data_IF_230137921057
#
_entry.id   IF_230137921057
#
_cell.length_a   1.000
_cell.length_b   1.000
_cell.length_c   1.000
_cell.angle_alpha   90.00
_cell.angle_beta   90.00
_cell.angle_gamma   90.00
#
_symmetry.space_group_name_H-M   'P 1'
#
loop_
_entity.id
_entity.type
_entity.pdbx_description
1 polymer ?
#
# COMPACT_ATOMS: atom_id res chain seq x y z
N UNK A 1 3.65 -9.58 60.91
CA UNK A 1 4.31 -8.80 59.64
C UNK A 1 5.42 -9.42 59.37
N UNK A 2 5.39 -9.96 58.20
CA UNK A 2 4.57 -10.59 57.30
C UNK A 2 5.27 -11.91 56.59
N UNK A 3 5.03 -12.97 56.06
CA UNK A 3 4.92 -13.24 55.06
C UNK A 3 6.00 -13.86 53.68
N UNK A 4 6.45 -14.75 54.19
CA UNK A 4 7.13 -15.64 53.05
C UNK A 4 8.12 -15.53 52.50
N UNK A 5 8.99 -16.42 52.86
CA UNK A 5 10.03 -16.97 52.19
C UNK A 5 10.34 -17.97 51.10
N UNK A 6 11.44 -18.11 50.19
CA UNK A 6 11.94 -19.35 49.08
C UNK A 6 11.17 -20.82 49.68
N UNK A 7 11.15 -21.26 48.62
CA UNK A 7 11.63 -22.81 48.35
C UNK A 7 10.65 -23.44 47.31
N UNK A 8 10.86 -24.23 46.47
CA UNK A 8 12.00 -25.17 46.50
C UNK A 8 11.42 -25.80 45.21
N UNK A 9 12.42 -26.27 44.03
CA UNK A 9 12.02 -27.24 43.10
C UNK A 9 11.59 -28.77 43.51
N UNK A 10 11.83 -29.26 42.76
CA UNK A 10 11.51 -30.92 42.60
C UNK A 10 10.31 -31.86 42.97
N UNK A 11 9.59 -32.54 41.94
CA UNK A 11 9.46 -33.54 41.32
C UNK A 11 7.68 -34.27 41.79
N UNK A 12 7.03 -34.85 41.25
CA UNK A 12 6.55 -36.14 41.03
C UNK A 12 6.68 -37.15 39.95
N UNK A 13 6.34 -38.05 39.79
CA UNK A 13 6.62 -39.17 38.66
C UNK A 13 4.95 -39.99 38.93
N UNK A 14 4.75 -40.57 37.81
CA UNK A 14 3.58 -41.62 37.57
C UNK A 14 3.40 -42.22 38.92
N UNK A 15 2.25 -43.62 38.80
CA UNK A 15 2.22 -44.70 37.95
C UNK A 15 0.94 -45.31 37.34
N UNK A 16 1.32 -45.72 36.62
CA UNK A 16 0.48 -46.95 35.69
C UNK A 16 -1.26 -47.71 35.66
N UNK A 17 -1.72 -47.89 35.05
CA UNK A 17 -2.81 -49.00 34.43
C UNK A 17 -2.93 -49.41 33.20
N UNK A 18 -2.43 -51.14 33.06
CA UNK A 18 -2.69 -51.41 31.64
C UNK A 18 -4.42 -52.50 31.91
N UNK A 19 -4.70 -53.02 31.24
CA UNK A 19 -5.92 -53.77 30.36
C UNK A 19 -6.88 -52.93 29.61
N UNK A 20 -6.89 -53.51 28.10
CA UNK A 20 -6.78 -54.72 28.03
C UNK A 20 -8.41 -55.63 27.97
N UNK A 21 -8.97 -55.86 26.71
CA UNK A 21 -9.72 -56.67 26.85
C UNK A 21 -10.38 -56.61 24.99
N UNK A 22 -10.40 -57.26 24.35
CA UNK A 22 -10.74 -57.78 23.21
C UNK A 22 -12.23 -58.49 22.97
N UNK A 23 -13.31 -58.20 22.57
CA UNK A 23 -14.38 -59.34 22.22
C UNK A 23 -15.13 -59.01 20.82
N UNK A 24 -14.88 -59.94 19.73
CA UNK A 24 -15.08 -60.09 18.58
C UNK A 24 -16.89 -60.44 18.30
N UNK A 25 -17.40 -60.08 17.46
CA UNK A 25 -18.39 -60.77 17.01
C UNK A 25 -19.64 -59.55 15.87
N UNK A 26 -19.56 -59.86 14.96
CA UNK A 26 -20.81 -60.14 13.79
C UNK A 26 -21.65 -59.36 13.39
N UNK A 27 -22.68 -59.17 13.05
CA UNK A 27 -23.22 -59.16 11.36
C UNK A 27 -24.19 -58.77 10.97
N UNK A 28 -24.44 -58.06 10.02
CA UNK A 28 -25.88 -58.43 9.38
C UNK A 28 -26.69 -57.57 9.12
N UNK A 29 -27.47 -57.29 7.98
CA UNK A 29 -28.76 -56.99 8.14
C UNK A 29 -29.58 -55.44 8.45
N UNK A 30 -30.24 -54.77 8.02
CA UNK A 30 -31.47 -54.90 5.98
C UNK A 30 -32.82 -54.35 6.45
N UNK A 31 -33.30 -53.90 5.77
CA UNK A 31 -34.71 -53.73 5.71
C UNK A 31 -35.25 -52.83 6.89
N UNK A 32 -35.91 -51.74 6.59
CA UNK A 32 -37.68 -51.43 6.23
C UNK A 32 -38.53 -51.78 7.33
N UNK A 33 -39.15 -51.20 7.28
CA UNK A 33 -40.19 -50.08 6.81
C UNK A 33 -41.18 -49.79 8.12
N UNK A 34 -41.85 -48.59 8.38
CA UNK A 34 -43.22 -47.90 7.77
C UNK A 34 -44.21 -48.19 8.91
N UNK A 35 -45.08 -47.13 10.03
CA UNK A 35 -45.65 -46.63 9.90
C UNK A 35 -46.22 -45.85 10.73
N UNK A 36 -46.72 -44.61 10.77
CA UNK A 36 -48.24 -43.62 10.72
C UNK A 36 -48.77 -44.43 12.48
N UNK A 37 -49.66 -43.36 13.25
CA UNK A 37 -50.18 -42.05 13.19
C UNK A 37 -50.30 -41.72 14.48
N UNK A 38 -50.16 -40.52 14.89
CA UNK A 38 -51.09 -39.82 15.21
C UNK A 38 -52.36 -40.00 16.38
N UNK A 39 -51.84 -39.50 17.86
CA UNK A 39 -53.19 -38.98 18.24
C UNK A 39 -52.93 -38.37 19.39
N UNK A 40 -53.29 -37.22 19.66
CA UNK A 40 -54.38 -36.68 21.51
C UNK A 40 -52.65 -35.53 21.74
N UNK A 41 -53.16 -34.41 21.40
CA UNK A 41 -53.28 -33.39 22.20
C UNK A 41 -53.75 -32.86 23.53
N UNK A 42 -52.61 -32.44 24.78
CA UNK A 42 -52.81 -31.71 25.80
C UNK A 42 -53.67 -31.84 26.89
N UNK A 43 -53.38 -32.48 27.77
CA UNK A 43 -53.34 -31.44 29.50
C UNK A 43 -52.51 -31.98 30.03
N UNK A 44 -51.52 -30.90 30.75
CA UNK A 44 -51.33 -30.81 32.06
C UNK A 44 -50.12 -31.70 32.81
N UNK A 45 -49.44 -31.29 33.70
CA UNK A 45 -48.05 -30.35 34.09
C UNK A 45 -47.30 -31.29 34.91
N UNK A 46 -46.13 -30.61 34.71
CA UNK A 46 -45.09 -30.19 35.46
C UNK A 46 -43.81 -32.21 35.58
N UNK A 47 -42.76 -31.80 34.63
CA UNK A 47 -41.55 -32.09 35.55
C UNK A 47 -40.26 -31.63 34.91
N UNK A 48 -39.60 -30.72 35.62
CA UNK A 48 -38.20 -30.26 35.72
C UNK A 48 -37.40 -30.56 34.92
N UNK A 49 -36.70 -30.14 33.63
CA UNK A 49 -35.79 -30.70 33.26
C UNK A 49 -34.84 -29.68 33.54
N UNK A 50 -33.59 -29.65 34.09
CA UNK A 50 -32.43 -29.16 34.40
C UNK A 50 -31.14 -28.77 32.93
N UNK A 51 -31.40 -27.52 32.49
CA UNK A 51 -31.04 -27.09 31.45
C UNK A 51 -29.12 -27.07 31.75
N UNK A 52 -28.55 -28.10 31.72
CA UNK A 52 -26.91 -27.92 31.55
C UNK A 52 -26.51 -26.71 31.09
N UNK A 53 -25.59 -25.21 31.37
CA UNK A 53 -25.35 -24.53 30.97
C UNK A 53 -24.57 -24.82 29.62
N UNK A 54 -25.12 -24.35 28.63
CA UNK A 54 -24.37 -24.34 27.35
C UNK A 54 -22.57 -23.56 27.69
N UNK A 55 -21.47 -23.94 27.79
CA UNK A 55 -20.44 -23.44 27.67
C UNK A 55 -20.00 -22.23 26.56
N UNK A 56 -20.65 -21.01 26.48
CA UNK A 56 -19.98 -20.38 26.15
C UNK A 56 -18.86 -19.82 25.40
N UNK A 57 -18.61 -20.48 24.35
CA UNK A 57 -16.94 -20.28 23.62
C UNK A 57 -16.93 -18.95 23.35
N UNK A 58 -15.99 -18.34 24.14
CA UNK A 58 -15.64 -16.69 24.07
C UNK A 58 -14.64 -16.95 22.45
N UNK A 59 -15.70 -16.96 21.87
CA UNK A 59 -15.10 -15.90 20.35
C UNK A 59 -14.56 -15.26 20.72
N UNK A 60 -13.26 -15.31 20.63
CA UNK A 60 -11.80 -14.40 20.74
C UNK A 60 -11.96 -13.61 19.18
N UNK A 61 -12.19 -12.73 19.96
CA UNK A 61 -12.57 -11.45 18.84
C UNK A 61 -10.80 -11.53 18.03
N UNK A 62 -10.48 -11.93 16.58
CA UNK A 62 -9.39 -11.75 16.15
C UNK A 62 -8.54 -10.47 16.38
N UNK A 63 -7.36 -10.70 16.90
CA UNK A 63 -7.11 -8.95 17.26
C UNK A 63 -6.42 -8.94 15.84
N UNK A 64 -6.40 -7.62 15.51
CA UNK A 64 -5.59 -6.84 14.20
C UNK A 64 -4.17 -6.51 14.69
N UNK A 65 -3.17 -6.73 14.11
CA UNK A 65 -1.76 -5.85 14.42
C UNK A 65 -2.31 -4.64 14.33
N UNK A 66 -2.08 -4.00 15.44
CA UNK A 66 -2.18 -2.37 16.19
C UNK A 66 -1.64 -2.03 15.29
N UNK A 67 0.12 -1.91 14.84
CA UNK A 67 1.22 -1.26 14.49
C UNK A 67 0.76 -1.41 12.86
N UNK A 68 0.15 -2.52 11.93
CA UNK A 68 -0.23 -1.95 10.29
C UNK A 68 -1.46 -1.24 10.47
N UNK A 69 -2.52 -1.20 11.36
CA UNK A 69 -3.17 -0.42 10.90
C UNK A 69 -2.79 0.95 11.13
N UNK A 70 -1.83 1.35 12.25
CA UNK A 70 -1.23 2.74 12.78
C UNK A 70 -0.10 3.20 11.16
N UNK A 71 0.23 2.38 10.85
CA UNK A 71 1.58 2.45 9.76
C UNK A 71 0.78 2.97 8.40
N UNK A 72 -0.22 2.11 8.27
CA UNK A 72 -1.39 2.51 7.19
C UNK A 72 -2.28 4.24 7.35
N UNK A 73 -2.66 3.95 8.38
CA UNK A 73 -3.04 5.34 8.79
C UNK A 73 -2.01 6.66 8.68
N UNK A 74 -0.68 6.44 9.02
CA UNK A 74 -0.11 7.39 9.23
C UNK A 74 0.41 7.80 7.24
N UNK A 75 0.17 6.59 6.26
CA UNK A 75 0.48 6.74 5.05
C UNK A 75 -0.66 7.16 4.48
N UNK A 76 -1.95 7.63 4.78
CA UNK A 76 -3.14 8.66 4.49
C UNK A 76 -2.87 9.72 5.29
N UNK A 77 -2.71 9.99 6.38
CA UNK A 77 -2.13 11.37 6.91
C UNK A 77 -1.32 12.30 6.35
N UNK A 78 -0.41 11.20 5.68
CA UNK A 78 1.07 12.01 4.70
C UNK A 78 0.82 12.24 3.67
N UNK A 79 -0.37 11.77 2.93
CA UNK A 79 -1.21 12.06 1.44
C UNK A 79 -1.54 12.94 2.39
N UNK A 80 -3.17 13.51 2.63
CA UNK A 80 -3.32 14.56 2.82
C UNK A 80 -2.84 15.70 3.28
N UNK A 81 -1.50 15.28 4.36
CA UNK A 81 -0.67 16.50 4.16
C UNK A 81 -0.12 16.85 3.11
N UNK A 82 0.66 16.11 2.06
CA UNK A 82 1.29 16.60 0.77
C UNK A 82 0.33 16.79 0.10
N UNK A 83 -1.01 16.59 -0.50
CA UNK A 83 -1.87 17.32 -0.97
C UNK A 83 -2.08 18.47 -0.95
N UNK A 84 -2.32 18.96 0.62
CA UNK A 84 -3.19 20.38 0.96
C UNK A 84 -2.17 21.10 1.27
N UNK A 85 -0.75 20.52 2.12
CA UNK A 85 0.08 21.49 2.29
C UNK A 85 1.81 21.56 1.33
N UNK A 86 1.63 21.03 0.19
CA UNK A 86 2.76 20.42 -0.83
C UNK A 86 3.53 21.90 -1.62
N UNK A 87 1.62 22.52 -1.98
CA UNK A 87 2.47 23.57 -2.67
C UNK A 87 3.05 24.83 -1.75
N UNK A 88 2.80 24.88 -0.78
CA UNK A 88 3.11 26.10 0.26
C UNK A 88 4.85 25.38 0.51
N UNK A 89 5.02 24.35 0.94
CA UNK A 89 6.25 24.01 1.08
C UNK A 89 6.71 23.23 0.12
N UNK A 90 8.22 23.38 -0.53
CA UNK A 90 9.08 22.57 -1.04
C UNK A 90 9.68 21.26 -0.73
N UNK A 91 10.11 21.17 0.16
CA UNK A 91 10.24 20.11 1.13
C UNK A 91 9.24 18.97 1.35
N UNK A 92 7.97 19.42 1.18
CA UNK A 92 6.51 18.71 1.55
C UNK A 92 6.35 18.24 0.33
N UNK A 93 6.42 18.96 -0.87
CA UNK A 93 5.74 18.95 -1.97
C UNK A 93 6.65 17.70 -2.92
N UNK A 94 6.30 17.22 -4.05
CA UNK A 94 7.23 16.43 -4.66
C UNK A 94 8.56 16.81 -5.48
N UNK A 95 9.54 15.96 -5.71
CA UNK A 95 10.61 16.74 -6.27
C UNK A 95 10.83 16.14 -7.81
N UNK A 96 11.20 17.44 -8.31
CA UNK A 96 10.82 18.23 -9.62
C UNK A 96 11.19 16.63 -10.70
N UNK A 97 12.32 15.94 -10.25
CA UNK A 97 12.67 14.93 -10.96
C UNK A 97 13.47 13.76 -10.41
N UNK A 98 14.64 14.09 -10.30
CA UNK A 98 15.49 13.44 -8.86
C UNK A 98 15.56 14.00 -7.95
N UNK A 99 15.65 13.08 -6.25
CA UNK A 99 15.57 13.16 -5.48
C UNK A 99 14.26 12.31 -4.72
N UNK A 100 14.13 12.92 -3.65
CA UNK A 100 12.89 12.24 -2.37
C UNK A 100 12.72 13.54 -1.40
N UNK A 101 11.29 14.16 -1.94
CA UNK A 101 10.94 15.09 -0.77
C UNK A 101 9.45 13.89 0.06
N UNK A 102 9.08 14.68 1.40
CA UNK A 102 8.40 13.66 1.97
C UNK A 102 7.09 13.40 1.57
N UNK A 103 6.63 13.81 0.14
CA UNK A 103 5.30 13.47 -0.82
C UNK A 103 5.48 12.04 -1.58
N UNK A 104 6.97 11.85 -1.95
CA UNK A 104 7.33 10.97 -2.52
C UNK A 104 7.69 9.54 -1.62
N UNK A 105 7.45 9.82 -0.02
CA UNK A 105 7.33 8.29 0.54
C UNK A 105 6.06 8.31 0.25
N UNK A 106 5.07 8.84 0.31
CA UNK A 106 3.75 8.43 0.62
C UNK A 106 2.94 6.79 0.06
N UNK A 107 3.41 6.79 -1.49
CA UNK A 107 3.20 5.95 -2.77
C UNK A 107 3.79 4.47 -2.10
N UNK A 108 4.93 4.00 -1.69
CA UNK A 108 6.08 3.46 -1.49
C UNK A 108 5.41 2.72 -0.23
N UNK A 109 5.16 3.52 0.79
CA UNK A 109 4.98 2.99 1.91
C UNK A 109 3.52 2.46 1.88
N UNK A 110 2.57 3.01 1.33
CA UNK A 110 1.20 2.15 1.22
C UNK A 110 1.58 0.96 -0.22
N UNK A 111 2.05 0.82 -0.86
CA UNK A 111 2.61 -0.38 -1.38
C UNK A 111 3.27 -1.60 -0.42
N UNK A 112 4.00 -1.15 0.30
CA UNK A 112 4.99 -1.97 1.11
C UNK A 112 3.46 -2.42 2.20
N UNK A 113 3.11 -1.34 2.92
CA UNK A 113 2.29 -2.03 3.68
C UNK A 113 1.18 -3.15 3.30
N UNK A 114 0.35 -2.55 2.13
CA UNK A 114 -0.22 -3.44 1.97
C UNK A 114 -0.09 -4.67 1.24
N UNK A 115 1.60 -4.76 0.97
CA UNK A 115 2.36 -6.38 1.17
C UNK A 115 2.39 -6.68 2.36
N UNK A 116 2.52 -6.49 3.44
CA UNK A 116 2.17 -7.19 4.36
C UNK A 116 0.85 -7.65 5.14
N UNK A 117 -0.15 -6.62 4.89
CA UNK A 117 -1.15 -7.29 4.79
C UNK A 117 -1.68 -8.03 3.99
N UNK A 118 -1.31 -8.42 2.65
CA UNK A 118 -1.64 -9.51 1.90
C UNK A 118 -1.02 -11.03 2.48
N UNK A 119 0.29 -10.89 2.66
CA UNK A 119 0.48 -12.23 3.77
C UNK A 119 -0.07 -12.66 4.91
N UNK A 120 -0.91 -11.44 5.55
CA UNK A 120 -1.66 -11.96 6.72
C UNK A 120 -3.24 -12.25 6.61
N UNK A 121 -3.59 -11.46 5.62
CA UNK A 121 -4.88 -11.92 4.97
C UNK A 121 -4.82 -13.59 4.36
N UNK A 122 -3.86 -13.32 3.44
CA UNK A 122 -3.79 -14.97 2.47
C UNK A 122 -3.86 -15.94 3.16
N UNK A 123 -2.82 -15.56 4.34
CA UNK A 123 -2.85 -17.14 5.55
C UNK A 123 -3.64 -17.63 5.87
N UNK A 124 -4.89 -16.92 5.53
CA UNK A 124 -6.60 -17.20 6.74
C UNK A 124 -7.49 -18.06 5.75
N UNK A 125 -7.18 -18.16 4.09
CA UNK A 125 -8.25 -18.74 3.28
C UNK A 125 -7.24 -20.18 2.69
N UNK A 126 -7.46 -21.22 3.40
CA UNK A 126 -6.96 -22.20 2.58
C UNK A 126 -7.43 -22.57 1.39
N UNK A 127 -7.94 -22.51 0.43
CA UNK A 127 -8.48 -23.18 -0.67
C UNK A 127 -7.66 -21.84 -1.66
N UNK A 128 -7.39 -22.27 -2.68
CA UNK A 128 -6.84 -21.52 -3.53
C UNK A 128 -7.83 -20.53 -4.44
N UNK A 129 -8.75 -21.06 -4.88
CA UNK A 129 -9.97 -20.69 -5.65
C UNK A 129 -10.72 -19.42 -5.27
N UNK A 130 -11.19 -19.66 -3.45
CA UNK A 130 -11.84 -18.43 -3.51
C UNK A 130 -10.74 -17.39 -3.02
N UNK A 131 -9.24 -17.53 -2.79
CA UNK A 131 -8.45 -16.61 -2.75
C UNK A 131 -8.43 -15.90 -3.68
N UNK A 132 -8.01 -16.36 -4.91
CA UNK A 132 -8.39 -15.99 -6.48
C UNK A 132 -9.63 -15.18 -6.16
N UNK A 133 -10.71 -15.31 -6.52
CA UNK A 133 -12.17 -15.07 -6.25
C UNK A 133 -11.86 -13.61 -5.67
N UNK A 134 -11.21 -13.85 -4.77
CA UNK A 134 -11.72 -12.08 -3.49
C UNK A 134 -10.51 -11.55 -4.22
N UNK A 135 -9.04 -11.77 -4.43
CA UNK A 135 -8.31 -11.10 -5.35
C UNK A 135 -8.45 -10.19 -6.45
N UNK A 136 -9.79 -11.07 -7.41
CA UNK A 136 -9.88 -10.28 -8.48
C UNK A 136 -11.00 -9.50 -8.47
N UNK A 137 -11.92 -9.92 -7.59
CA UNK A 137 -13.15 -8.87 -6.63
C UNK A 137 -12.33 -7.47 -5.92
N UNK A 138 -11.56 -7.46 -5.45
CA UNK A 138 -10.99 -6.74 -4.77
C UNK A 138 -9.78 -5.35 -5.81
N UNK A 139 -9.54 -6.35 -6.62
CA UNK A 139 -8.71 -5.71 -7.89
C UNK A 139 -9.33 -4.94 -8.42
N UNK A 140 -11.31 -5.47 -8.97
CA UNK A 140 -11.88 -4.87 -9.96
C UNK A 140 -12.27 -3.78 -8.91
N UNK A 141 -12.59 -3.83 -7.90
CA UNK A 141 -13.42 -2.57 -7.68
C UNK A 141 -12.48 -1.47 -7.29
N UNK A 142 -10.94 -1.50 -7.25
CA UNK A 142 -9.93 -0.61 -6.81
C UNK A 142 -9.45 0.15 -8.24
N UNK A 143 -9.61 -0.57 -8.91
CA UNK A 143 -9.90 -0.28 -10.87
C UNK A 143 -10.89 0.40 -11.06
N UNK A 144 -12.11 0.43 -10.39
CA UNK A 144 -13.43 0.99 -10.43
C UNK A 144 -13.62 2.67 -10.34
N UNK A 145 -13.12 2.26 -8.49
CA UNK A 145 -12.62 3.77 -7.25
C UNK A 145 -11.58 4.68 -8.71
N UNK A 146 -10.28 3.91 -9.01
CA UNK A 146 -9.44 4.69 -9.64
C UNK A 146 -10.14 5.34 -11.03
N UNK A 147 -10.67 4.70 -11.83
CA UNK A 147 -11.05 5.53 -12.51
C UNK A 147 -12.08 6.85 -12.08
N UNK A 148 -13.24 5.96 -11.23
CA UNK A 148 -14.58 7.29 -11.02
C UNK A 148 -13.48 8.17 -10.22
N UNK A 149 -12.59 8.22 -10.01
CA UNK A 149 -12.05 9.39 -9.11
C UNK A 149 -10.76 10.42 -9.47
N UNK A 150 -10.38 9.34 -10.44
CA UNK A 150 -9.62 10.38 -11.57
C UNK A 150 -9.77 10.50 -12.64
N UNK A 151 -10.87 10.10 -13.82
CA UNK A 151 -11.38 10.01 -15.03
C UNK A 151 -12.30 10.85 -15.57
N UNK A 152 -12.61 12.23 -14.54
CA UNK A 152 -12.89 13.35 -14.88
C UNK A 152 -14.42 13.45 -14.26
N UNK A 153 -15.06 12.29 -13.73
CA UNK A 153 -15.91 12.74 -13.05
C UNK A 153 -16.49 13.75 -12.16
N UNK A 154 -15.31 14.15 -11.28
CA UNK A 154 -14.89 14.99 -9.68
C UNK A 154 -14.56 16.61 -10.20
N UNK A 155 -13.82 16.54 -11.60
CA UNK A 155 -13.31 18.27 -12.25
C UNK A 155 -13.71 19.45 -11.83
N UNK A 156 -13.54 20.11 -11.01
CA UNK A 156 -13.79 21.90 -10.83
C UNK A 156 -15.31 21.95 -10.21
N UNK A 157 -14.61 22.16 -9.16
CA UNK A 157 -15.76 22.51 -8.28
C UNK A 157 -16.78 23.88 -9.43
N UNK A 158 -15.67 24.69 -9.81
CA UNK A 158 -15.93 25.92 -10.49
C UNK A 158 -16.41 25.48 -12.02
N UNK A 159 -16.80 24.74 -12.42
CA UNK A 159 -17.14 24.55 -13.74
C UNK A 159 -18.10 23.36 -14.20
N UNK A 160 -19.17 23.84 -14.60
CA UNK A 160 -20.53 23.16 -14.25
C UNK A 160 -20.58 22.45 -16.16
N UNK A 161 -19.38 21.83 -16.13
CA UNK A 161 -19.34 20.93 -17.23
C UNK A 161 -19.30 19.49 -16.54
N UNK A 162 -20.57 18.24 -16.40
CA UNK A 162 -20.35 16.84 -16.00
C UNK A 162 -20.22 16.31 -16.93
N UNK A 163 -19.30 15.74 -16.66
CA UNK A 163 -18.66 14.51 -17.85
C UNK A 163 -17.42 13.99 -18.09
N UNK A 164 -17.07 12.86 -18.98
CA UNK A 164 -15.82 12.63 -19.08
C UNK A 164 -15.31 12.40 -20.00
N UNK A 165 -14.45 13.60 -20.47
CA UNK A 165 -13.88 13.10 -22.48
C UNK A 165 -12.97 12.09 -22.20
N UNK A 166 -13.90 10.79 -22.73
CA UNK A 166 -12.83 9.55 -23.08
C UNK A 166 -11.78 9.80 -23.88
N UNK A 167 -11.56 10.97 -25.27
CA UNK A 167 -10.52 11.19 -25.33
C UNK A 167 -9.57 11.82 -24.66
N UNK A 168 -9.48 12.00 -23.67
CA UNK A 168 -8.31 12.24 -22.54
C UNK A 168 -8.62 11.85 -21.40
N UNK A 169 -8.81 10.64 -21.08
CA UNK A 169 -9.60 9.96 -19.53
C UNK A 169 -7.96 9.46 -19.12
N UNK A 170 -8.00 9.71 -18.11
CA UNK A 170 -6.69 8.99 -17.51
C UNK A 170 -6.74 7.66 -17.19
N UNK A 171 -5.88 6.87 -17.84
CA UNK A 171 -6.16 5.33 -17.35
C UNK A 171 -5.22 5.02 -15.80
N UNK A 172 -4.41 5.44 -15.91
CA UNK A 172 -3.23 5.32 -14.99
C UNK A 172 -3.33 6.14 -13.93
N UNK A 173 -2.98 5.42 -12.47
CA UNK A 173 -3.20 6.50 -11.40
C UNK A 173 -3.26 5.77 -9.99
N UNK A 174 -2.94 5.88 -9.18
CA UNK A 174 -2.76 5.54 -7.75
C UNK A 174 -3.64 4.51 -7.32
N UNK A 175 -4.50 4.25 -7.65
CA UNK A 175 -5.15 3.47 -6.97
C UNK A 175 -4.82 1.96 -7.96
N UNK A 176 -5.03 2.26 -9.08
CA UNK A 176 -4.84 1.44 -10.53
C UNK A 176 -3.47 0.63 -10.21
N UNK A 177 -2.49 1.33 -10.10
CA UNK A 177 -1.30 0.88 -9.54
C UNK A 177 -1.19 -0.03 -8.14
N UNK A 178 -2.10 0.53 -7.72
CA UNK A 178 -2.01 -0.13 -6.27
C UNK A 178 -3.17 -1.76 -6.47
N UNK A 179 -3.55 -1.86 -7.31
CA UNK A 179 -4.59 -2.91 -7.43
C UNK A 179 -3.50 -3.68 -8.64
N UNK A 180 -3.04 -3.40 -9.45
CA UNK A 180 -2.11 -4.10 -10.12
C UNK A 180 -1.22 -4.86 -9.63
N UNK A 181 -0.55 -4.22 -8.59
CA UNK A 181 0.67 -4.73 -8.02
C UNK A 181 0.08 -5.47 -6.51
N UNK A 182 -0.90 -5.59 -5.46
CA UNK A 182 -1.83 -6.42 -4.83
C UNK A 182 -2.20 -7.37 -5.86
N UNK A 183 -2.83 -7.27 -7.36
CA UNK A 183 -3.01 -8.35 -7.92
C UNK A 183 -2.41 -9.43 -8.38
N UNK A 184 -0.88 -9.07 -8.22
CA UNK A 184 0.24 -9.77 -9.24
C UNK A 184 0.64 -10.07 -7.90
N UNK A 185 0.94 -9.56 -6.91
CA UNK A 185 1.58 -10.07 -5.41
C UNK A 185 1.04 -11.28 -4.92
N UNK A 186 -0.43 -10.49 -4.57
CA UNK A 186 -1.47 -11.52 -3.89
C UNK A 186 -1.84 -12.92 -5.02
N UNK A 187 -1.54 -12.72 -6.15
CA UNK A 187 -1.30 -14.30 -6.44
C UNK A 187 -0.40 -15.28 -6.68
N UNK A 188 0.59 -14.51 -6.93
CA UNK A 188 2.39 -15.25 -6.59
C UNK A 188 1.91 -15.81 -5.20
N UNK A 189 1.79 -14.97 -4.38
CA UNK A 189 1.35 -15.43 -3.05
C UNK A 189 0.44 -16.56 -2.45
N UNK A 190 -0.70 -16.74 -3.61
CA UNK A 190 -1.73 -17.99 -3.17
C UNK A 190 -1.51 -18.81 -3.77
N UNK A 191 -0.71 -18.67 -5.30
CA UNK A 191 -0.08 -20.08 -5.88
C UNK A 191 0.72 -20.70 -5.42
N UNK A 192 1.95 -20.05 -4.43
CA UNK A 192 2.89 -20.42 -3.90
C UNK A 192 2.38 -21.06 -2.65
N UNK A 193 1.16 -20.81 -2.21
CA UNK A 193 0.50 -21.63 -0.26
C UNK A 193 1.15 -22.82 -0.32
N UNK A 194 1.05 -23.73 -1.23
CA UNK A 194 1.26 -25.21 -1.33
C UNK A 194 2.41 -25.77 -0.87
N UNK A 195 3.21 -24.67 -1.18
CA UNK A 195 4.60 -24.76 -0.76
C UNK A 195 5.14 -23.92 0.62
N UNK A 196 4.06 -23.88 1.27
CA UNK A 196 4.69 -23.00 2.27
C UNK A 196 5.26 -24.11 3.62
N UNK A 197 6.15 -23.68 4.22
CA UNK A 197 6.81 -24.15 5.43
C UNK A 197 6.07 -24.20 6.71
N UNK A 198 5.63 -25.19 7.27
CA UNK A 198 4.92 -25.86 8.33
C UNK A 198 5.91 -25.04 9.64
N UNK A 199 7.02 -25.58 9.64
CA UNK A 199 8.50 -24.78 10.06
C UNK A 199 9.35 -24.27 9.72
N UNK A 200 10.45 -23.52 10.16
CA UNK A 200 11.37 -23.24 9.43
C UNK A 200 12.71 -23.57 10.51
N UNK A 201 13.55 -23.82 9.41
CA UNK A 201 14.92 -24.06 10.26
C UNK A 201 15.50 -22.98 10.87
N UNK A 202 15.92 -22.67 12.08
CA UNK A 202 16.87 -21.36 12.28
C UNK A 202 17.73 -21.15 11.55
N UNK A 203 17.86 -19.89 10.84
CA UNK A 203 18.63 -19.24 10.06
C UNK A 203 18.33 -17.68 9.31
N UNK A 204 19.39 -16.70 9.52
CA UNK A 204 18.90 -15.54 9.12
C UNK A 204 18.19 -15.53 7.80
N UNK A 205 18.88 -16.56 6.80
CA UNK A 205 18.35 -16.72 5.50
C UNK A 205 17.10 -17.36 5.33
N UNK A 206 17.20 -18.32 6.18
CA UNK A 206 15.98 -19.44 6.20
C UNK A 206 14.39 -18.79 5.64
N UNK A 207 14.23 -17.35 5.64
CA UNK A 207 12.89 -16.98 4.91
C UNK A 207 13.13 -16.83 3.61
N UNK A 208 14.05 -16.39 3.59
CA UNK A 208 14.39 -16.24 1.76
C UNK A 208 14.70 -17.23 1.31
N UNK A 209 14.72 -18.25 1.27
CA UNK A 209 15.35 -19.92 0.95
C UNK A 209 13.87 -20.06 0.91
N UNK A 210 12.52 -20.09 2.03
CA UNK A 210 11.56 -20.69 1.99
C UNK A 210 10.44 -20.29 1.09
N UNK A 211 10.45 -18.96 1.28
CA UNK A 211 9.69 -18.12 0.46
C UNK A 211 10.51 -17.48 -0.98
N UNK A 212 11.35 -18.42 -1.60
CA UNK A 212 12.23 -18.34 -2.67
C UNK A 212 11.17 -17.84 -3.98
N UNK A 213 10.02 -17.71 -3.90
CA UNK A 213 9.06 -18.06 -5.31
C UNK A 213 8.40 -16.53 -5.20
N UNK A 214 8.29 -16.06 -4.10
CA UNK A 214 7.68 -14.72 -4.26
C UNK A 214 8.57 -13.51 -4.28
N UNK A 215 10.41 -13.85 -4.11
CA UNK A 215 11.49 -13.39 -4.84
C UNK A 215 11.59 -13.80 -5.90
N UNK A 216 11.64 -14.56 -6.45
CA UNK A 216 11.36 -14.89 -7.94
C UNK A 216 10.59 -14.37 -9.06
N UNK A 217 9.40 -14.20 -8.52
CA UNK A 217 8.50 -13.00 -8.90
C UNK A 217 9.12 -11.24 -8.82
N UNK A 218 9.56 -11.29 -7.74
CA UNK A 218 9.60 -9.70 -7.68
C UNK A 218 11.35 -9.41 -8.49
N UNK A 219 11.99 -10.68 -8.67
CA UNK A 219 13.43 -10.60 -9.37
C UNK A 219 12.84 -10.56 -10.96
N UNK A 220 12.02 -11.33 -11.44
CA UNK A 220 11.16 -11.12 -12.83
C UNK A 220 10.88 -10.16 -13.44
N UNK A 221 10.39 -9.42 -12.01
CA UNK A 221 9.75 -7.79 -12.56
C UNK A 221 10.78 -6.60 -12.18
N UNK A 222 11.90 -6.85 -11.45
CA UNK A 222 12.79 -6.40 -11.51
C UNK A 222 13.72 -6.86 -12.82
N UNK A 223 13.90 -7.41 -13.18
CA UNK A 223 14.90 -7.95 -14.90
C UNK A 223 13.80 -7.40 -16.15
N UNK A 224 12.47 -7.39 -15.92
CA UNK A 224 12.33 -7.24 -16.56
C UNK A 224 12.47 -5.48 -17.10
N UNK A 225 12.12 -5.26 -15.49
CA UNK A 225 11.97 -3.38 -15.77
C UNK A 225 13.27 -2.39 -16.04
N UNK A 226 14.59 -3.23 -15.64
CA UNK A 226 16.09 -2.93 -15.57
C UNK A 226 15.51 -3.39 -17.26
N UNK A 227 15.90 -4.45 -18.17
CA UNK A 227 16.12 -4.59 -19.52
C UNK A 227 15.50 -3.69 -20.05
N UNK A 228 14.07 -3.59 -19.74
CA UNK A 228 13.68 -2.72 -20.70
C UNK A 228 13.74 -0.99 -20.40
N UNK A 229 14.48 -0.70 -19.57
CA UNK A 229 14.35 0.57 -19.46
C UNK A 229 15.75 0.94 -19.98
N UNK A 230 16.95 0.01 -20.14
CA UNK A 230 18.07 0.03 -20.51
C UNK A 230 18.51 -0.21 -21.78
N UNK A 231 17.34 -1.30 -22.59
CA UNK A 231 18.03 -1.74 -23.61
C UNK A 231 16.80 -1.02 -24.86
N UNK A 232 16.27 -0.59 -24.43
CA UNK A 232 14.42 0.38 -25.05
C UNK A 232 15.10 1.44 -25.76
N UNK A 233 14.94 1.60 -27.24
CA UNK A 233 14.98 2.15 -28.06
C UNK A 233 14.14 3.16 -27.94
N UNK A 234 14.42 4.92 -27.61
CA UNK A 234 13.61 6.00 -27.36
C UNK A 234 13.53 7.13 -29.16
N UNK A 235 12.50 6.82 -29.65
CA UNK A 235 12.63 7.31 -31.23
C UNK A 235 12.60 8.70 -30.66
N UNK A 236 12.27 9.83 -31.86
CA UNK A 236 12.16 11.35 -31.56
C UNK A 236 10.17 11.07 -31.55
N UNK A 237 9.55 11.68 -30.84
CA UNK A 237 7.90 11.88 -30.54
C UNK A 237 7.50 13.34 -30.86
N UNK A 238 6.41 13.31 -30.96
CA UNK A 238 5.65 14.88 -30.75
C UNK A 238 4.52 14.81 -29.90
N UNK A 239 4.06 15.94 -29.26
CA UNK A 239 2.39 15.86 -28.86
C UNK A 239 1.69 17.05 -28.90
N UNK A 240 0.46 17.49 -28.61
CA UNK A 240 0.12 18.69 -28.93
C UNK A 240 -0.33 19.02 -27.52
N UNK A 241 -0.21 20.44 -27.12
CA UNK A 241 -0.45 20.98 -25.93
C UNK A 241 -1.81 21.49 -26.39
N UNK A 242 -2.87 21.42 -25.53
CA UNK A 242 -4.53 21.93 -25.84
C UNK A 242 -4.82 23.36 -24.85
N UNK A 243 -3.68 23.45 -24.27
CA UNK A 243 -4.23 24.44 -22.58
C UNK A 243 -3.49 25.91 -23.38
N UNK A 244 -2.80 26.21 -24.59
CA UNK A 244 -2.86 26.82 -25.73
C UNK A 244 -3.76 27.47 -26.40
N UNK A 245 -4.26 29.04 -26.73
CA UNK A 245 -5.66 29.10 -26.86
C UNK A 245 -5.14 28.83 -28.72
N UNK A 246 -4.18 28.74 -29.31
CA UNK A 246 -3.50 27.67 -30.09
C UNK A 246 -3.20 26.72 -29.96
N UNK A 247 -3.54 25.64 -30.89
CA UNK A 247 -3.19 24.31 -30.93
C UNK A 247 -1.66 24.13 -31.57
N UNK A 248 -0.85 23.89 -30.30
CA UNK A 248 0.26 24.43 -30.94
C UNK A 248 1.28 22.75 -30.99
N UNK A 249 1.97 22.00 -31.85
CA UNK A 249 2.57 20.96 -31.99
C UNK A 249 4.15 21.04 -31.35
N UNK A 250 4.64 20.04 -30.45
CA UNK A 250 5.90 20.31 -29.71
C UNK A 250 6.66 18.99 -30.52
N UNK A 251 7.88 18.71 -30.73
CA UNK A 251 8.65 17.87 -31.30
C UNK A 251 9.72 17.49 -30.20
N UNK A 252 10.19 16.26 -29.66
CA UNK A 252 11.12 15.78 -28.64
C UNK A 252 11.85 15.33 -29.34
N UNK A 253 13.35 15.30 -29.65
CA UNK A 253 14.52 14.72 -29.85
C UNK A 253 15.00 14.05 -28.84
N UNK A 254 15.12 12.81 -29.10
CA UNK A 254 15.61 11.80 -28.47
C UNK A 254 16.89 11.17 -28.65
N UNK A 255 16.34 10.07 -30.12
CA UNK A 255 17.19 9.02 -31.13
C UNK A 255 18.18 8.15 -29.66
N UNK A 256 18.20 7.90 -28.70
CA UNK A 256 18.78 7.15 -27.35
C UNK A 256 18.50 6.22 -26.77
N UNK A 257 19.28 5.38 -25.86
CA UNK A 257 19.23 4.15 -25.39
C UNK A 257 19.52 4.31 -24.07
N UNK A 258 18.65 4.02 -22.75
CA UNK A 258 18.85 3.87 -21.54
C UNK A 258 19.19 5.03 -20.75
N UNK A 259 18.37 6.64 -20.99
CA UNK A 259 18.59 7.75 -20.81
C UNK A 259 17.31 7.59 -19.53
N UNK A 260 17.62 8.41 -18.05
CA UNK A 260 16.73 8.41 -17.52
C UNK A 260 16.25 9.91 -17.51
N UNK A 261 16.29 11.04 -18.09
CA UNK A 261 15.57 11.77 -18.14
C UNK A 261 14.16 12.29 -18.55
N UNK A 262 13.73 13.31 -18.03
CA UNK A 262 12.20 13.52 -18.18
C UNK A 262 11.96 13.18 -19.58
N UNK A 263 12.19 13.04 -20.61
CA UNK A 263 11.31 13.42 -22.10
C UNK A 263 11.58 12.32 -22.47
N UNK A 264 12.73 11.31 -22.90
CA UNK A 264 13.66 11.13 -23.57
C UNK A 264 13.69 9.32 -22.66
N UNK A 265 13.15 8.99 -21.84
CA UNK A 265 13.66 7.84 -20.86
C UNK A 265 12.38 6.61 -21.31
N UNK A 266 12.93 5.58 -21.21
CA UNK A 266 11.80 3.86 -21.80
C UNK A 266 10.73 4.16 -21.05
N UNK A 267 10.34 4.73 -19.78
CA UNK A 267 9.17 4.69 -18.94
C UNK A 267 8.29 5.18 -19.77
N UNK A 268 8.46 6.49 -19.78
CA UNK A 268 7.38 7.37 -20.42
C UNK A 268 7.14 6.89 -21.96
N UNK A 269 8.34 6.66 -22.59
CA UNK A 269 7.93 5.75 -24.19
C UNK A 269 6.74 4.38 -23.83
N UNK A 270 7.05 3.51 -22.90
CA UNK A 270 6.25 2.60 -23.13
C UNK A 270 5.00 2.97 -22.51
N UNK A 271 4.57 3.94 -22.11
CA UNK A 271 3.10 4.65 -21.58
C UNK A 271 2.77 4.94 -23.18
N UNK A 272 3.80 6.19 -23.59
CA UNK A 272 2.66 6.48 -24.61
C UNK A 272 2.53 5.38 -25.81
N UNK A 273 2.81 4.13 -25.89
CA UNK A 273 2.74 2.98 -26.63
C UNK A 273 1.52 2.38 -26.08
N UNK A 274 1.69 2.31 -24.76
CA UNK A 274 0.65 1.43 -24.34
C UNK A 274 -0.86 1.78 -24.59
N UNK A 275 -0.64 3.62 -24.19
CA UNK A 275 -1.95 4.09 -23.68
C UNK A 275 -2.06 5.39 -24.61
N UNK A 276 -1.15 6.21 -25.24
CA UNK A 276 -1.68 6.99 -26.18
C UNK A 276 -1.10 8.18 -25.38
N UNK A 277 -0.25 9.51 -26.29
CA UNK A 277 0.02 10.49 -25.52
C UNK A 277 -1.31 11.57 -24.72
N UNK A 278 -2.41 10.76 -25.04
CA UNK A 278 -3.69 12.04 -24.83
C UNK A 278 -4.00 11.52 -23.50
N UNK A 279 -3.79 10.81 -23.35
CA UNK A 279 -4.30 9.77 -22.09
C UNK A 279 -3.30 9.87 -20.96
N UNK A 280 -1.57 10.33 -20.94
CA UNK A 280 -1.01 10.64 -20.34
C UNK A 280 -1.30 12.21 -19.24
N UNK A 281 -0.78 12.22 -18.33
CA UNK A 281 -0.60 13.10 -16.96
C UNK A 281 -0.17 14.56 -17.81
N UNK A 282 -0.90 15.58 -17.82
CA UNK A 282 -0.76 16.93 -18.66
C UNK A 282 0.47 17.92 -17.76
N UNK A 283 0.38 17.71 -16.56
CA UNK A 283 1.07 18.75 -15.94
C UNK A 283 2.19 18.22 -15.38
N UNK A 284 2.99 17.53 -15.67
CA UNK A 284 4.44 16.95 -15.46
C UNK A 284 4.60 17.94 -14.02
N UNK A 285 5.54 17.50 -13.21
CA UNK A 285 5.67 17.95 -12.09
C UNK A 285 7.64 18.38 -12.38
N UNK A 286 8.40 17.77 -13.63
CA UNK A 286 9.51 18.39 -14.09
C UNK A 286 9.32 19.29 -14.27
N UNK A 287 8.00 20.49 -14.95
CA UNK A 287 7.61 21.63 -15.38
C UNK A 287 8.37 22.72 -14.23
N UNK A 288 8.54 22.15 -13.19
CA UNK A 288 9.57 22.60 -11.97
C UNK A 288 10.81 22.91 -12.01
N UNK A 289 11.47 22.43 -13.19
CA UNK A 289 13.12 22.14 -12.96
C UNK A 289 13.55 23.28 -13.40
N UNK A 290 14.76 23.64 -12.92
CA UNK A 290 15.56 25.03 -13.32
C UNK A 290 15.64 25.77 -14.69
N UNK A 291 15.52 24.44 -15.50
CA UNK A 291 15.85 24.49 -16.92
C UNK A 291 14.28 24.65 -17.72
N UNK A 292 13.14 24.92 -16.66
CA UNK A 292 12.01 25.09 -17.13
C UNK A 292 11.31 26.31 -16.58
N UNK A 293 11.80 26.70 -15.23
CA UNK A 293 11.51 27.87 -14.86
C UNK A 293 12.13 28.34 -13.59
N UNK A 294 12.37 29.76 -13.51
CA UNK A 294 12.92 30.80 -12.76
C UNK A 294 12.60 30.32 -10.99
N UNK A 295 11.53 29.91 -11.04
CA UNK A 295 10.22 29.51 -9.85
C UNK A 295 11.33 28.27 -8.78
N UNK A 296 11.87 27.46 -9.64
CA UNK A 296 12.34 26.17 -9.29
C UNK A 296 13.06 26.55 -8.01
N UNK A 297 12.73 25.34 -6.66
CA UNK A 297 11.94 24.03 -7.03
C UNK A 297 9.94 24.58 -7.29
N UNK A 298 9.84 25.58 -6.81
CA UNK A 298 8.25 25.91 -7.19
C UNK A 298 7.97 25.97 -8.19
N UNK A 299 6.38 26.19 -8.23
CA UNK A 299 5.94 25.88 -9.36
C UNK A 299 5.89 27.45 -10.30
N UNK A 300 5.71 27.66 -11.55
CA UNK A 300 5.93 29.26 -11.79
C UNK A 300 5.93 28.82 -13.58
N UNK A 301 5.84 29.93 -13.96
CA UNK A 301 5.57 30.25 -15.54
C UNK A 301 7.40 29.66 -16.27
N UNK A 302 7.16 29.36 -17.06
CA UNK A 302 7.64 28.68 -18.53
C UNK A 302 8.58 29.47 -18.36
N UNK A 303 10.04 29.45 -18.33
CA UNK A 303 10.73 30.13 -19.14
C UNK A 303 10.86 30.31 -20.66
N UNK A 304 10.90 31.46 -21.08
CA UNK A 304 10.99 31.90 -22.77
C UNK A 304 12.15 30.79 -23.67
N UNK A 305 12.87 30.31 -23.14
CA UNK A 305 14.12 29.61 -23.58
C UNK A 305 13.77 28.39 -22.97
N UNK A 306 12.69 27.94 -22.62
CA UNK A 306 12.52 26.27 -21.78
C UNK A 306 12.70 25.56 -23.07
N UNK A 307 13.20 24.56 -22.53
CA UNK A 307 13.27 23.47 -24.03
C UNK A 307 11.36 23.05 -23.60
N UNK A 308 11.78 22.27 -24.91
CA UNK A 308 10.27 21.76 -25.39
C UNK A 308 9.38 20.22 -24.60
N UNK A 309 10.17 19.73 -24.22
CA UNK A 309 10.09 18.45 -23.17
C UNK A 309 9.76 19.16 -22.00
N UNK A 310 9.75 20.46 -21.69
CA UNK A 310 9.28 21.13 -20.44
C UNK A 310 7.59 21.16 -20.17
N UNK A 311 7.33 21.22 -21.13
CA UNK A 311 5.58 20.82 -21.22
C UNK A 311 5.24 19.34 -21.86
N UNK A 312 6.29 18.61 -22.08
CA UNK A 312 6.15 16.99 -22.21
C UNK A 312 5.01 16.02 -21.29
N UNK A 313 3.90 15.86 -21.45
CA UNK A 313 2.90 14.94 -20.71
C UNK A 313 3.78 13.72 -20.17
N UNK A 314 3.51 13.40 -18.86
CA UNK A 314 4.04 12.28 -18.65
C UNK A 314 3.11 11.57 -17.56
N UNK A 315 3.52 10.17 -17.57
CA UNK A 315 2.38 9.38 -16.45
C UNK A 315 3.04 8.92 -15.56
N UNK A 316 3.20 9.26 -14.17
CA UNK A 316 3.89 9.22 -12.95
C UNK A 316 3.40 7.20 -12.65
N UNK A 317 2.60 6.86 -12.78
CA UNK A 317 1.68 5.79 -12.05
C UNK A 317 1.44 5.29 -13.51
N UNK A 318 2.41 4.78 -14.65
CA UNK A 318 2.47 4.43 -15.54
C UNK A 318 2.43 2.53 -15.23
N UNK A 319 2.35 1.92 -16.53
CA UNK A 319 3.04 0.73 -16.92
C UNK A 319 4.07 0.20 -16.63
N UNK A 320 5.10 -0.08 -17.43
CA UNK A 320 6.77 0.07 -16.70
C UNK A 320 7.59 0.93 -15.28
N UNK A 321 6.59 1.62 -14.92
CA UNK A 321 6.80 1.86 -13.46
C UNK A 321 5.94 1.53 -12.46
N UNK A 322 4.82 1.14 -12.66
CA UNK A 322 4.28 -0.08 -12.02
C UNK A 322 4.73 -1.46 -12.25
N UNK A 323 5.44 -2.25 -12.83
CA UNK A 323 5.89 -2.76 -12.41
C UNK A 323 7.31 -2.74 -11.93
N UNK A 324 7.63 -2.13 -11.88
CA UNK A 324 9.25 -1.42 -10.35
C UNK A 324 8.65 -1.64 -9.38
N UNK A 325 7.23 -1.31 -8.81
CA UNK A 325 6.36 -1.00 -7.68
C UNK A 325 6.25 -2.81 -7.27
N UNK A 326 5.84 -3.60 -8.10
CA UNK A 326 5.53 -5.21 -7.77
C UNK A 326 6.69 -5.41 -6.82
N UNK A 327 7.90 -4.76 -6.67
CA UNK A 327 9.29 -5.14 -5.57
C UNK A 327 9.13 -4.39 -4.54
N UNK A 328 8.05 -3.42 -4.48
CA UNK A 328 7.90 -2.45 -2.96
C UNK A 328 6.73 -3.68 -2.35
N UNK A 329 5.87 -3.87 -3.23
CA UNK A 329 4.74 -4.68 -2.90
C UNK A 329 5.71 -6.42 -1.87
N UNK A 330 6.04 -7.00 -3.17
CA UNK A 330 6.86 -7.69 -2.38
C UNK A 330 8.39 -8.10 -1.24
N UNK A 331 8.87 -6.84 -0.54
CA UNK A 331 9.52 -6.51 0.02
C UNK A 331 8.37 -6.66 1.28
N UNK A 332 7.04 -5.72 1.22
CA UNK A 332 6.45 -5.92 2.11
C UNK A 332 5.83 -7.32 2.61
N UNK A 333 5.11 -7.96 1.86
CA UNK A 333 5.29 -9.44 1.62
C UNK A 333 6.27 -10.17 2.84
N UNK A 334 7.15 -9.81 2.75
CA UNK A 334 8.59 -10.43 3.16
C UNK A 334 8.11 -10.37 4.85
N UNK A 335 8.14 -8.85 5.10
CA UNK A 335 8.04 -8.26 6.65
C UNK A 335 6.73 -9.05 7.14
N UNK A 336 5.30 -9.28 6.53
CA UNK A 336 4.41 -10.11 6.53
C UNK A 336 4.64 -11.20 7.00
N UNK A 337 5.53 -12.07 6.44
CA UNK A 337 6.17 -13.49 6.58
C UNK A 337 6.53 -13.67 7.99
N UNK A 338 7.39 -12.67 8.28
CA UNK A 338 8.47 -12.18 8.96
C UNK A 338 7.74 -12.52 10.72
N UNK A 339 6.74 -11.70 10.32
CA UNK A 339 5.40 -11.52 11.61
C UNK A 339 4.36 -12.82 12.11
N UNK A 340 4.32 -13.65 10.92
CA UNK A 340 3.54 -15.18 10.72
C UNK A 340 4.15 -15.72 11.34
N UNK A 341 5.47 -15.90 11.04
CA UNK A 341 6.86 -17.17 11.87
C UNK A 341 7.18 -16.94 12.90
N UNK A 342 8.14 -16.08 13.08
CA UNK A 342 8.46 -15.62 14.18
C UNK A 342 7.80 -14.94 15.49
N UNK A 343 7.75 -15.59 16.76
CA UNK A 343 7.11 -15.06 17.25
C UNK A 343 7.39 -14.47 18.43
N UNK A 344 9.38 -14.25 18.66
CA UNK A 344 9.71 -13.79 19.04
C UNK A 344 9.66 -11.64 18.62
N UNK A 345 9.72 -10.69 19.47
CA UNK A 345 9.75 -9.51 19.46
C UNK A 345 11.14 -9.11 18.63
N UNK A 346 12.43 -9.67 19.56
CA UNK A 346 14.05 -9.30 18.78
C UNK A 346 13.61 -10.22 17.45
N UNK A 347 13.40 -11.19 17.13
CA UNK A 347 13.96 -12.39 16.34
C UNK A 347 13.37 -11.54 14.48
N UNK A 348 11.74 -10.47 15.29
CA UNK A 348 11.44 -10.18 14.11
C UNK A 348 12.28 -9.00 14.11
N UNK A 349 12.67 -8.17 14.82
CA UNK A 349 13.03 -6.82 14.83
C UNK A 349 14.31 -6.69 13.88
N UNK A 350 15.05 -8.05 14.09
CA UNK A 350 16.53 -8.50 13.66
C UNK A 350 16.30 -8.62 12.15
N UNK A 351 15.52 -9.24 12.18
CA UNK A 351 15.16 -9.51 10.45
C UNK A 351 14.98 -8.40 9.38
N UNK A 352 13.58 -7.34 10.06
CA UNK A 352 13.32 -6.15 9.60
C UNK A 352 14.71 -5.05 9.69
N UNK A 353 14.92 -4.93 10.74
CA UNK A 353 16.39 -3.86 10.49
C UNK A 353 17.09 -4.16 9.61
N UNK A 354 17.61 -5.25 9.73
CA UNK A 354 18.92 -5.52 8.83
C UNK A 354 18.36 -5.41 7.22
N UNK A 355 17.27 -5.93 6.72
CA UNK A 355 16.51 -6.21 5.61
C UNK A 355 16.65 -4.34 4.76
N UNK A 356 15.90 -3.50 6.24
CA UNK A 356 15.52 -2.22 6.35
C UNK A 356 16.85 -1.67 5.76
N UNK A 357 17.94 -1.76 6.86
CA UNK A 357 19.14 -1.27 6.68
C UNK A 357 19.68 -1.40 5.37
N UNK A 358 19.98 -2.96 5.14
CA UNK A 358 20.87 -3.10 3.80
C UNK A 358 20.07 -2.11 2.68
N UNK A 359 18.43 -2.36 2.14
CA UNK A 359 17.70 -1.61 1.70
C UNK A 359 17.93 -0.25 1.48
N UNK A 360 18.18 0.29 2.51
CA UNK A 360 18.29 2.26 2.39
C UNK A 360 19.72 2.51 2.43
N UNK A 361 20.50 1.98 2.47
CA UNK A 361 22.05 1.74 2.01
C UNK A 361 22.17 1.60 0.86
N UNK A 362 21.86 0.28 0.41
CA UNK A 362 21.91 0.19 -1.01
C UNK A 362 21.25 1.53 -2.26
N UNK A 363 20.49 1.95 -1.87
CA UNK A 363 19.54 3.10 -2.50
C UNK A 363 20.18 3.82 -2.19
N UNK A 364 20.94 4.20 -1.32
CA UNK A 364 21.77 5.80 -1.06
C UNK A 364 22.82 5.25 -1.72
N UNK A 365 23.86 4.49 -2.06
CA UNK A 365 24.65 3.97 -3.17
C UNK A 365 24.59 4.32 -4.16
N UNK A 366 23.30 3.53 -4.91
CA UNK A 366 23.18 4.06 -5.79
C UNK A 366 23.08 5.03 -6.53
N UNK A 367 22.55 6.15 -5.89
CA UNK A 367 22.31 7.54 -5.83
C UNK A 367 23.42 8.33 -6.11
N UNK A 368 24.51 8.19 -5.21
CA UNK A 368 25.43 9.08 -4.79
C UNK A 368 26.52 8.52 -5.76
N UNK A 369 26.45 7.13 -6.03
CA UNK A 369 27.32 6.68 -7.21
C UNK A 369 26.99 6.91 -8.40
N UNK A 370 25.99 7.81 -9.02
CA UNK A 370 25.41 8.44 -10.51
C UNK A 370 25.08 6.57 -11.13
N UNK A 371 24.67 5.87 -10.20
CA UNK A 371 24.38 4.48 -11.62
C UNK A 371 23.15 4.35 -11.51
N UNK A 372 22.26 4.70 -10.62
CA UNK A 372 20.67 5.37 -10.62
C UNK A 372 20.24 5.94 -10.01
N UNK A 373 19.92 7.73 -10.53
CA UNK A 373 19.41 8.26 -9.57
C UNK A 373 18.02 7.71 -8.71
N UNK A 374 17.80 8.59 -7.79
CA UNK A 374 16.61 8.29 -6.95
C UNK A 374 15.52 8.85 -7.69
N UNK A 375 14.34 8.24 -8.15
CA UNK A 375 13.79 8.97 -9.03
C UNK A 375 12.35 8.06 -8.87
N UNK A 376 10.95 8.95 -8.06
CA UNK A 376 9.75 8.40 -8.03
C UNK A 376 8.88 8.78 -9.08
N UNK A 377 9.06 9.25 -10.22
CA UNK A 377 8.23 9.53 -11.69
C UNK A 377 8.59 8.12 -12.27
N UNK A 378 10.39 7.58 -12.46
CA UNK A 378 10.74 6.39 -13.16
C UNK A 378 10.10 5.00 -12.10
N UNK A 379 9.95 5.17 -10.91
CA UNK A 379 9.77 4.25 -9.80
C UNK A 379 11.35 3.44 -9.78
N UNK A 380 12.68 4.18 -10.13
CA UNK A 380 13.85 3.82 -9.96
C UNK A 380 14.25 2.90 -8.85
N UNK A 381 15.01 2.23 -9.13
CA UNK A 381 15.63 0.51 -8.57
C UNK A 381 16.39 1.43 -6.88
N UNK A 382 16.80 2.29 -7.52
CA UNK A 382 17.21 2.91 -6.38
C UNK A 382 16.48 3.47 -5.16
N UNK A 383 15.22 4.16 -5.86
CA UNK A 383 14.16 4.86 -5.11
C UNK A 383 13.40 3.68 -4.61
N UNK A 384 13.10 2.51 -4.99
CA UNK A 384 12.67 1.28 -4.55
C UNK A 384 13.84 0.80 -3.35
N UNK A 385 14.32 0.80 -3.34
CA UNK A 385 15.16 0.27 -2.49
C UNK A 385 15.39 1.14 -1.28
N UNK A 386 15.60 2.79 -1.56
CA UNK A 386 16.04 3.75 -0.09
C UNK A 386 14.37 3.99 0.44
N UNK A 387 13.07 3.50 -0.80
CA UNK A 387 11.70 4.05 0.40
C UNK A 387 11.24 2.90 1.05
N UNK A 388 11.72 1.75 0.27
CA UNK A 388 10.97 -0.05 1.20
C UNK A 388 11.80 -0.34 2.27
N UNK A 389 13.61 0.61 2.41
CA UNK A 389 14.59 0.32 3.46
C UNK A 389 13.73 1.46 4.80
N UNK A 390 13.36 2.74 4.59
CA UNK A 390 12.88 3.71 5.33
C UNK A 390 11.37 3.12 5.59
N UNK A 391 11.16 2.53 5.13
CA UNK A 391 9.76 2.05 5.25
C UNK A 391 9.87 0.99 6.34
N UNK A 392 10.57 -0.06 5.76
CA UNK A 392 10.97 -1.40 7.03
C UNK A 392 11.59 -0.66 8.52
N UNK A 393 12.06 0.43 8.44
CA UNK A 393 12.47 1.57 9.46
C UNK A 393 11.46 1.78 10.40
N UNK A 394 10.86 2.67 9.93
CA UNK A 394 9.42 3.39 10.52
C UNK A 394 8.59 2.28 10.72
N UNK A 395 8.67 0.87 10.44
CA UNK A 395 7.31 0.14 10.56
C UNK A 395 8.15 -0.72 11.62
N UNK A 396 9.55 -0.92 11.97
CA UNK A 396 9.82 -1.47 12.98
C UNK A 396 10.15 -0.42 14.07
N UNK A 397 9.86 0.89 14.04
CA UNK A 397 9.93 1.92 15.04
C UNK A 397 8.38 2.03 15.62
N UNK A 398 7.03 1.83 14.86
CA UNK A 398 6.02 1.66 15.47
C UNK A 398 5.91 0.49 15.67
N UNK A 399 6.49 -0.73 15.36
CA UNK A 399 6.16 -1.79 15.98
C UNK A 399 6.18 -2.16 17.54
N UNK A 400 7.47 -1.53 17.88
CA UNK A 400 8.51 -1.13 18.89
C UNK A 400 7.97 -0.27 20.05
N UNK A 401 6.60 0.72 19.66
CA UNK A 401 6.12 1.65 20.07
C UNK A 401 5.04 0.97 20.24
N UNK A 402 4.42 0.73 19.73
CA UNK A 402 2.91 -0.01 19.71
C UNK A 402 2.48 -1.24 20.32
N UNK A 403 3.92 -2.14 19.89
CA UNK A 403 3.38 -3.55 20.00
C UNK A 403 4.19 -4.45 21.36
N UNK A 404 5.74 -3.60 21.50
CA UNK A 404 6.60 -4.19 22.15
C UNK A 404 6.57 -2.91 23.57
N UNK A 405 6.65 -1.45 23.88
CA UNK A 405 6.23 -0.78 24.76
C UNK A 405 4.60 -0.30 25.13
N UNK A 406 3.80 -0.79 24.32
CA UNK A 406 2.45 -0.81 24.87
C UNK A 406 2.08 0.55 24.85
N UNK A 407 2.97 1.60 24.24
CA UNK A 407 2.72 3.01 23.76
C UNK A 407 1.19 3.24 22.66
N UNK A 408 -0.14 2.90 23.20
CA UNK A 408 -1.04 2.84 21.98
C UNK A 408 -1.81 3.97 21.86
N UNK A 409 -1.94 4.70 23.21
CA UNK A 409 -3.54 5.89 23.52
C UNK A 409 -2.44 7.16 22.21
N UNK A 410 -1.32 7.11 21.90
CA UNK A 410 -1.38 8.12 20.91
C UNK A 410 -1.64 7.91 19.53
N UNK A 411 -1.60 6.68 19.33
CA UNK A 411 -1.59 6.24 17.67
C UNK A 411 -2.98 5.30 17.57
N UNK A 412 -4.03 5.47 18.24
CA UNK A 412 -4.86 5.16 18.33
C UNK A 412 -6.06 6.23 17.08
N UNK A 413 -5.83 6.99 16.96
CA UNK A 413 -5.94 7.99 15.83
C UNK A 413 -5.68 7.69 14.69
N UNK A 414 -4.22 6.87 14.54
CA UNK A 414 -3.77 6.47 13.41
C UNK A 414 -3.98 5.33 13.03
N UNK A 415 -4.19 4.29 14.25
CA UNK A 415 -5.01 3.11 14.18
C UNK A 415 -6.73 3.07 13.56
N UNK A 416 -7.26 4.10 13.83
CA UNK A 416 -8.60 4.65 13.43
C UNK A 416 -8.58 4.69 12.11
N UNK A 417 -7.52 5.58 11.40
CA UNK A 417 -7.57 6.18 10.06
C UNK A 417 -7.02 4.71 9.31
N UNK A 418 -6.12 4.15 9.64
CA UNK A 418 -6.00 2.86 9.09
C UNK A 418 -6.64 1.96 8.69
N UNK A 419 -7.63 1.46 9.74
CA UNK A 419 -9.03 0.63 9.54
C UNK A 419 -9.84 1.13 8.30
N UNK A 420 -10.20 2.51 8.33
CA UNK A 420 -10.96 2.89 7.30
C UNK A 420 -10.21 3.65 6.42
N UNK A 421 -8.93 3.46 6.01
CA UNK A 421 -8.01 4.01 5.01
C UNK A 421 -8.87 4.05 4.02
N UNK A 422 -9.88 3.69 3.01
CA UNK A 422 -10.11 3.99 1.93
C UNK A 422 -11.12 4.85 1.70
N UNK A 423 -12.14 4.86 2.93
CA UNK A 423 -13.14 6.16 3.19
C UNK A 423 -12.53 6.97 2.98
N UNK A 424 -11.34 7.12 4.04
CA UNK A 424 -10.58 8.94 4.49
C UNK A 424 -10.04 9.42 2.94
N UNK A 425 -9.65 8.28 2.53
CA UNK A 425 -8.75 8.62 1.10
C UNK A 425 -9.47 9.14 -0.24
N UNK A 426 -10.63 8.35 -0.30
CA UNK A 426 -12.04 8.73 -0.79
C UNK A 426 -12.13 10.24 -0.59
N UNK A 427 -12.75 10.47 1.02
CA UNK A 427 -12.92 12.14 1.42
C UNK A 427 -11.90 12.99 0.76
N UNK A 428 -10.86 12.81 1.09
CA UNK A 428 -9.45 13.70 0.59
C UNK A 428 -9.34 13.85 -0.82
N UNK A 429 -9.47 12.67 -1.46
CA UNK A 429 -9.41 12.64 -3.20
C UNK A 429 -10.66 13.71 -3.46
N UNK A 430 -11.75 13.54 -3.04
CA UNK A 430 -13.11 14.51 -3.41
C UNK A 430 -12.81 16.16 -3.03
N UNK A 431 -12.03 16.39 -1.83
CA UNK A 431 -12.02 17.97 -1.40
C UNK A 431 -12.87 17.59 -0.16
N UNK A 432 -13.17 16.65 0.16
CA UNK A 432 -14.38 16.89 1.21
C UNK A 432 -13.79 17.61 2.66
N UNK A 433 -12.99 16.60 2.82
CA UNK A 433 -12.04 17.35 4.08
C UNK A 433 -11.77 18.91 3.82
N UNK A 434 -10.93 19.55 2.89
CA UNK A 434 -11.09 20.97 2.10
C UNK A 434 -12.47 21.78 2.60
N UNK A 435 -13.45 21.12 1.97
CA UNK A 435 -14.57 21.47 2.00
C UNK A 435 -15.37 21.63 3.21
N UNK A 436 -15.29 20.52 4.06
CA UNK A 436 -15.74 20.18 5.90
C UNK A 436 -15.06 21.59 6.23
N UNK A 437 -13.82 21.94 6.12
CA UNK A 437 -13.08 22.85 6.85
C UNK A 437 -13.34 23.98 6.69
N UNK A 438 -13.27 24.46 5.44
CA UNK A 438 -12.90 25.69 4.57
C UNK A 438 -14.72 26.19 4.51
N UNK A 439 -16.10 25.78 4.69
CA UNK A 439 -17.21 25.95 4.85
C UNK A 439 -17.75 26.32 6.25
N UNK A 440 -17.08 25.99 7.39
CA UNK A 440 -17.57 26.77 8.38
C UNK A 440 -16.37 28.32 7.77
N UNK A 441 -17.33 29.01 8.08
CA UNK A 441 -17.36 30.65 8.29
C UNK A 441 -18.19 31.35 9.65
N UNK A 442 -17.38 32.42 9.71
CA UNK A 442 -17.77 33.35 10.76
C UNK A 442 -18.69 34.81 10.43
N UNK A 443 -19.97 34.74 10.44
CA UNK A 443 -20.76 36.29 10.25
C UNK A 443 -20.69 36.08 8.57
N UNK A 444 -19.54 35.97 7.87
CA UNK A 444 -18.51 36.17 6.24
C UNK A 444 -17.90 35.21 5.95
N UNK A 445 -18.44 34.68 4.61
CA UNK A 445 -17.97 33.89 3.81
C UNK A 445 -16.28 34.24 3.62
N UNK A 446 -16.32 35.46 3.75
CA UNK A 446 -14.48 35.95 3.29
C UNK A 446 -13.74 35.35 4.75
N UNK A 447 -14.27 35.10 6.28
CA UNK A 447 -14.09 34.68 7.53
C UNK A 447 -13.89 33.60 7.53
N UNK A 448 -13.48 32.90 6.96
CA UNK A 448 -13.32 31.03 6.82
C UNK A 448 -12.02 31.19 7.80
N UNK A 449 -12.20 29.83 8.25
CA UNK A 449 -11.03 29.53 9.11
C UNK A 449 -9.92 29.21 8.51
N UNK A 450 -9.79 29.10 7.36
CA UNK A 450 -8.13 29.05 6.55
C UNK A 450 -7.57 31.04 6.49
N UNK A 451 -8.86 31.85 6.44
CA UNK A 451 -8.38 32.97 6.71
C UNK A 451 -8.10 33.28 8.19
N UNK A 452 -8.57 33.14 9.17
CA UNK A 452 -8.17 33.30 10.50
C UNK A 452 -6.96 32.66 11.00
N UNK A 453 -6.48 31.22 10.34
CA UNK A 453 -4.96 30.78 10.58
C UNK A 453 -4.14 31.52 9.91
N UNK A 454 -4.54 31.72 8.77
CA UNK A 454 -3.53 32.59 8.17
C UNK A 454 -3.16 34.73 9.26
N UNK A 455 -4.18 34.91 9.45
CA UNK A 455 -3.72 35.61 10.07
C UNK A 455 -3.35 35.19 12.11
N UNK A 456 -3.22 34.16 12.02
CA UNK A 456 -2.75 33.76 13.19
C UNK A 456 -1.55 33.44 13.71
N UNK A 457 -1.20 33.40 12.36
CA UNK A 457 0.22 32.79 11.60
C UNK A 457 0.88 34.14 11.18
N UNK A 458 0.34 34.60 10.71
CA UNK A 458 1.08 36.20 10.47
C UNK A 458 1.24 36.93 12.13
N UNK A 459 0.49 37.20 12.87
CA UNK A 459 0.75 37.63 14.00
C UNK A 459 1.50 37.09 14.69
N UNK A 460 1.58 35.82 14.72
CA UNK A 460 3.02 35.18 14.87
C UNK A 460 4.08 35.18 14.87
N UNK A 461 4.12 36.02 13.32
CA UNK A 461 5.65 36.50 12.94
C UNK A 461 6.05 38.28 13.28
N UNK A 462 5.28 38.42 14.13
CA UNK A 462 5.17 40.15 14.36
C UNK A 462 5.44 40.82 15.31
N UNK A 463 6.05 39.83 16.55
CA UNK A 463 6.64 39.64 17.40
C UNK A 463 8.20 39.44 17.64
#
# INVERSE_FOLDING_TARGET
>A
MDNEAKRMEEGINSPHNEYGHTTKLETNGGGDTIENERDIRTTLEGESVQQVPKEQEIKHKKSRVATLDAFRGLTIVLMILVDDGGGAYPRIDHSPWNGCTLADFVMPFFLFIVGVAIALALKRIPKVKVAVKKIIFRTLKLLFWGLLLQGGYSHAPDDLSYGVDMKFIRWCGILQRIALVYCIVALIETFTTKLRPTTLSPGYLSIFTSYRWQWLGGFVAFVIYMVTTFSLYVPDWSFVDYNSSKLKRYTVVCGIRGHLGPACNAVGYVDRQMWGVNHLYSQPVWSRLKACTFSSPADGPLRKDAPTWCRAPFEPEGFLSSISAILSGTIGIHYGHVLIHFKGHSERLKQWLSMGVVLFILGIILHFTNAIPINKQLYSISYVCFTSGAAGIVFSVFYILIDVWGIRTPFLFLEWIGMNAMLVFVMAAQGIFAAFVNGWYYKDPDNSLKSLSGELLLASCTN
#
